data_IF_505608094152
#
_entry.id   IF_505608094152
#
_cell.length_a   1.000
_cell.length_b   1.000
_cell.length_c   1.000
_cell.angle_alpha   90.00
_cell.angle_beta   90.00
_cell.angle_gamma   90.00
#
_symmetry.space_group_name_H-M   'P 1'
#
loop_
_entity.id
_entity.type
_entity.pdbx_description
1 polymer ?
#
# COMPACT_ATOMS: atom_id res chain seq x y z
N UNK A 1 -1.68 -4.78 7.80
CA UNK A 1 -0.44 -4.16 7.49
C UNK A 1 -0.92 -2.40 7.34
N UNK A 2 -1.29 -1.92 7.10
CA UNK A 2 -1.19 -0.37 6.97
C UNK A 2 -1.61 0.31 8.64
N UNK A 3 -2.53 -0.39 9.08
CA UNK A 3 -2.99 -0.04 10.51
C UNK A 3 -1.53 0.24 11.27
N UNK A 4 -0.90 -1.47 11.43
CA UNK A 4 0.24 -1.68 12.14
C UNK A 4 1.59 -0.55 11.72
N UNK A 5 1.53 -0.36 10.88
CA UNK A 5 2.34 0.87 10.51
C UNK A 5 2.22 2.29 10.63
N UNK A 6 0.97 2.30 10.74
CA UNK A 6 0.69 3.79 11.16
C UNK A 6 0.91 3.97 12.40
N UNK A 7 0.21 2.93 12.78
CA UNK A 7 0.51 3.24 14.88
C UNK A 7 1.94 3.14 15.50
N UNK A 8 2.90 1.91 14.15
CA UNK A 8 4.10 1.61 14.42
C UNK A 8 4.90 3.66 14.28
N UNK A 9 4.86 3.77 13.42
CA UNK A 9 5.59 5.26 12.83
C UNK A 9 4.35 6.20 14.04
N UNK A 10 3.41 6.71 14.35
CA UNK A 10 3.07 7.02 15.25
C UNK A 10 3.50 6.93 17.01
N UNK A 11 3.73 6.03 17.12
CA UNK A 11 4.05 5.39 18.71
C UNK A 11 5.66 5.97 18.31
N UNK A 12 6.73 5.62 17.41
CA UNK A 12 7.92 6.71 17.13
C UNK A 12 7.76 7.95 17.00
N UNK A 13 6.78 8.84 17.59
CA UNK A 13 6.88 9.92 17.47
C UNK A 13 6.08 10.88 15.66
N UNK A 14 6.06 10.03 14.72
CA UNK A 14 5.82 10.52 13.46
C UNK A 14 3.95 11.56 13.47
N UNK A 15 4.01 12.09 12.94
CA UNK A 15 2.35 12.58 12.38
C UNK A 15 2.10 11.66 11.23
N UNK A 16 1.11 10.95 11.39
CA UNK A 16 0.48 10.09 10.29
C UNK A 16 -0.68 10.75 9.48
N UNK A 17 -0.37 10.57 8.16
CA UNK A 17 -1.86 10.68 7.44
C UNK A 17 -1.96 8.87 6.87
N UNK A 18 -3.27 8.41 7.89
CA UNK A 18 -3.70 7.26 7.08
C UNK A 18 -4.92 6.88 6.12
N UNK A 19 -4.56 7.18 4.87
CA UNK A 19 -5.99 7.31 3.94
C UNK A 19 -6.21 5.61 3.97
N UNK A 20 -7.48 5.10 4.50
CA UNK A 20 -7.72 4.06 3.95
C UNK A 20 -8.95 3.54 3.41
N UNK A 21 -8.88 2.28 2.54
CA UNK A 21 -10.37 2.22 1.53
C UNK A 21 -10.70 1.32 3.20
N UNK A 22 -11.91 0.77 2.44
CA UNK A 22 -13.18 0.05 3.36
C UNK A 22 -13.00 -0.53 4.23
N UNK A 23 -13.06 -0.41 5.75
CA UNK A 23 -12.09 -1.30 6.90
C UNK A 23 -13.00 -1.15 8.04
N UNK A 24 -12.86 -2.20 8.85
CA UNK A 24 -13.84 -1.56 10.35
C UNK A 24 -12.23 -1.38 11.61
N UNK A 25 -11.13 -1.36 10.85
CA UNK A 25 -9.87 -1.48 11.66
C UNK A 25 -10.36 0.16 12.36
N UNK A 26 -10.13 -0.03 13.62
CA UNK A 26 -9.59 1.47 14.21
C UNK A 26 -8.21 1.73 14.10
N UNK A 27 -8.07 3.27 14.72
CA UNK A 27 -6.47 3.57 15.20
C UNK A 27 -7.15 5.05 16.37
N UNK A 28 -6.30 4.63 17.39
CA UNK A 28 -6.40 5.64 17.91
C UNK A 28 -5.40 6.45 18.93
N UNK A 29 -4.51 6.53 18.12
CA UNK A 29 -3.06 7.30 18.48
C UNK A 29 -3.24 8.57 17.98
N UNK A 30 -3.38 9.57 18.74
CA UNK A 30 -3.57 11.12 18.44
C UNK A 30 -2.56 11.57 17.82
N UNK A 31 -1.69 11.00 17.26
CA UNK A 31 -0.79 11.97 15.79
C UNK A 31 -1.50 11.19 14.52
N UNK A 32 -2.33 10.05 14.46
CA UNK A 32 -3.04 9.49 13.39
C UNK A 32 -4.28 10.28 12.53
N UNK A 33 -3.88 11.23 11.83
CA UNK A 33 -5.33 11.73 11.07
C UNK A 33 -5.52 10.38 9.80
N UNK A 34 -7.24 9.91 10.05
CA UNK A 34 -7.45 9.25 9.48
C UNK A 34 -8.39 10.06 8.23
N UNK A 35 -7.88 9.39 7.09
CA UNK A 35 -8.92 9.93 5.90
C UNK A 35 -9.78 8.67 5.02
N UNK A 36 -11.26 8.35 5.33
CA UNK A 36 -11.85 7.47 4.94
C UNK A 36 -11.92 7.70 3.46
N UNK A 37 -11.89 6.66 2.85
CA UNK A 37 -12.11 6.44 1.26
C UNK A 37 -12.47 5.14 0.41
N UNK A 38 -13.62 5.27 -0.50
CA UNK A 38 -14.53 4.04 -0.79
C UNK A 38 -13.24 3.17 -2.22
N UNK A 39 -13.22 4.60 -2.93
CA UNK A 39 -12.73 4.30 -4.18
C UNK A 39 -11.22 4.44 -4.62
N UNK A 40 -10.33 3.90 -5.44
CA UNK A 40 -8.99 3.83 -6.24
C UNK A 40 -8.63 5.50 -6.67
N UNK A 41 -10.10 6.36 -7.12
CA UNK A 41 -9.93 7.83 -7.45
C UNK A 41 -9.92 8.59 -6.15
N UNK A 42 -10.82 8.24 -5.28
CA UNK A 42 -10.78 8.67 -3.46
C UNK A 42 -9.40 8.70 -3.19
N UNK A 43 -9.14 7.54 -3.09
CA UNK A 43 -7.27 7.55 -2.46
C UNK A 43 -6.24 7.73 -3.18
N UNK A 44 -6.60 8.04 -4.65
CA UNK A 44 -5.76 8.71 -5.17
C UNK A 44 -5.40 10.15 -4.82
N UNK A 45 -6.79 10.60 -5.28
CA UNK A 45 -6.74 12.68 -4.67
C UNK A 45 -6.31 13.00 -3.58
N UNK A 46 -6.53 11.94 -2.28
CA UNK A 46 -6.12 12.16 -0.84
C UNK A 46 -4.55 11.71 -0.76
N UNK A 47 -4.37 10.63 -1.25
CA UNK A 47 -2.70 10.67 -1.44
C UNK A 47 -1.75 12.14 -2.22
N UNK A 48 -2.31 12.12 -3.44
CA UNK A 48 -1.57 13.11 -4.00
C UNK A 48 -1.94 14.29 -3.49
N UNK A 49 -3.03 14.83 -2.83
CA UNK A 49 -2.87 16.16 -2.06
C UNK A 49 -2.20 16.21 -0.45
N UNK A 50 -2.35 15.05 0.06
CA UNK A 50 -1.47 15.03 1.41
C UNK A 50 0.17 14.84 1.10
N UNK A 51 0.69 13.90 -0.05
CA UNK A 51 2.18 13.76 -0.64
C UNK A 51 2.82 14.56 -0.07
N UNK A 52 2.61 15.79 -1.00
CA UNK A 52 3.76 17.22 -0.66
C UNK A 52 4.47 17.61 0.30
N UNK A 53 3.57 17.53 1.31
CA UNK A 53 3.47 17.83 2.51
C UNK A 53 4.60 16.63 3.69
N UNK A 54 4.71 15.75 3.43
CA UNK A 54 5.49 14.55 3.90
C UNK A 54 6.58 13.93 3.73
N UNK A 55 6.91 13.69 4.91
CA UNK A 55 8.57 12.91 4.83
C UNK A 55 9.01 11.88 4.27
N UNK A 56 7.89 10.90 4.21
CA UNK A 56 7.56 9.60 3.52
C UNK A 56 6.41 9.33 2.97
N UNK A 57 6.46 8.01 2.19
CA UNK A 57 4.97 7.51 1.96
C UNK A 57 5.06 5.75 1.88
N UNK A 58 3.83 5.01 2.12
CA UNK A 58 4.04 3.95 2.51
C UNK A 58 2.86 3.38 2.02
N UNK A 59 3.28 3.26 0.72
CA UNK A 59 2.06 2.64 -0.06
C UNK A 59 1.64 0.78 0.52
N UNK A 60 0.70 0.74 0.91
CA UNK A 60 0.49 -0.91 1.36
C UNK A 60 -1.33 -1.08 1.08
N UNK A 61 -1.50 -0.27 0.66
CA UNK A 61 -3.37 -0.73 0.30
C UNK A 61 -3.20 -1.16 -1.48
N UNK A 62 -3.73 -2.40 -1.06
CA UNK A 62 -4.28 -3.19 -2.07
C UNK A 62 -5.31 -2.68 -2.89
N UNK A 63 -4.70 -1.57 -3.71
CA UNK A 63 -5.91 -0.33 -4.76
C UNK A 63 -6.57 -1.53 -6.20
N UNK A 64 -7.31 -1.53 -6.67
CA UNK A 64 -8.02 -1.98 -7.71
C UNK A 64 -7.41 -1.14 -8.72
N UNK A 65 -6.83 -2.24 -9.86
CA UNK A 65 -5.92 -1.57 -10.79
C UNK A 65 -7.14 -1.31 -11.83
N UNK A 66 -8.30 -1.77 -12.02
CA UNK A 66 -9.22 -1.27 -12.60
C UNK A 66 -10.86 -0.49 -11.77
N UNK A 67 -11.52 -0.01 -12.87
CA UNK A 67 -12.93 0.15 -12.13
C UNK A 67 -13.74 -0.06 -13.62
N UNK A 68 -15.03 0.05 -12.97
CA UNK A 68 -16.23 0.03 -14.36
C UNK A 68 -16.23 1.17 -15.14
N UNK A 69 -16.02 1.48 -17.00
CA UNK A 69 -16.06 2.14 -17.05
C UNK A 69 -17.16 3.22 -16.98
N UNK A 70 -18.62 2.63 -16.25
CA UNK A 70 -19.94 3.01 -15.69
C UNK A 70 -20.49 3.11 -14.59
N UNK A 71 -20.45 4.17 -13.99
CA UNK A 71 -21.13 3.69 -12.74
C UNK A 71 -22.70 4.14 -12.59
N UNK A 72 -23.47 3.54 -12.89
CA UNK A 72 -24.88 3.79 -12.36
C UNK A 72 -25.29 4.22 -10.86
N UNK A 73 -26.25 5.13 -11.07
CA UNK A 73 -26.49 6.06 -9.89
C UNK A 73 -27.70 4.87 -8.86
N UNK A 74 -28.41 3.75 -9.75
CA UNK A 74 -29.25 3.10 -9.14
C UNK A 74 -29.27 1.90 -9.38
N UNK A 75 -29.48 0.79 -8.65
CA UNK A 75 -29.37 -0.76 -8.67
C UNK A 75 -29.89 -1.21 -9.81
N UNK A 76 -28.99 -1.64 -10.86
CA UNK A 76 -29.28 -2.52 -11.99
C UNK A 76 -30.20 -3.67 -11.61
N UNK A 77 -31.68 -3.69 -12.04
CA UNK A 77 -31.92 -4.64 -11.73
C UNK A 77 -31.93 -5.93 -12.37
N UNK A 78 -32.32 -6.87 -12.24
CA UNK A 78 -31.96 -8.26 -13.02
C UNK A 78 -33.03 -8.37 -13.85
N UNK A 79 -32.37 -8.85 -14.94
CA UNK A 79 -32.81 -9.07 -16.45
C UNK A 79 -32.65 -10.43 -16.42
N UNK A 80 -32.99 -10.91 -17.71
CA UNK A 80 -32.80 -12.01 -18.18
C UNK A 80 -31.44 -12.21 -19.19
N UNK A 81 -31.39 -11.13 -19.79
CA UNK A 81 -29.89 -11.00 -20.42
C UNK A 81 -28.83 -11.01 -19.59
N UNK A 82 -27.49 -11.42 -20.83
CA UNK A 82 -26.07 -11.55 -19.93
C UNK A 82 -25.49 -9.68 -19.72
N UNK A 83 -25.25 -9.68 -18.15
CA UNK A 83 -24.84 -8.28 -17.62
C UNK A 83 -23.00 -8.55 -18.31
N UNK A 84 -22.78 -7.64 -18.85
CA UNK A 84 -21.28 -7.01 -19.10
C UNK A 84 -21.02 -6.26 -17.99
N UNK A 85 -19.66 -6.37 -17.81
CA UNK A 85 -19.23 -4.78 -17.32
C UNK A 85 -17.90 -4.74 -17.86
N UNK A 86 -18.16 -3.52 -18.39
CA UNK A 86 -16.86 -2.83 -19.37
C UNK A 86 -15.93 -2.46 -17.98
N UNK A 87 -14.58 -2.15 -17.92
CA UNK A 87 -13.42 -1.76 -17.29
C UNK A 87 -12.38 -0.79 -17.99
N UNK A 88 -12.13 0.05 -17.01
CA UNK A 88 -11.33 1.03 -17.69
C UNK A 88 -10.33 1.06 -16.01
N UNK A 89 -8.87 1.11 -16.60
CA UNK A 89 -7.84 1.04 -15.39
C UNK A 89 -7.43 2.09 -15.19
N UNK A 90 -7.51 1.91 -13.52
CA UNK A 90 -6.98 3.12 -12.19
C UNK A 90 -5.86 4.22 -12.60
N UNK A 91 -5.76 5.09 -12.26
CA UNK A 91 -4.58 5.89 -11.89
C UNK A 91 -3.59 5.26 -10.38
N UNK A 92 -1.93 4.84 -11.26
CA UNK A 92 -1.48 4.51 -10.66
C UNK A 92 -0.92 5.54 -9.44
N UNK A 93 -1.43 5.01 -8.59
CA UNK A 93 -0.97 6.46 -7.30
C UNK A 93 0.75 6.11 -6.97
N UNK A 94 1.32 4.79 -7.11
CA UNK A 94 2.54 4.63 -7.10
C UNK A 94 3.50 5.14 -7.80
N UNK A 95 3.26 5.06 -8.90
CA UNK A 95 3.64 6.30 -10.02
C UNK A 95 3.70 7.54 -10.31
N UNK A 96 2.11 8.08 -9.89
CA UNK A 96 2.23 9.69 -9.46
C UNK A 96 2.78 10.27 -8.50
N UNK A 97 2.76 9.61 -7.30
CA UNK A 97 3.65 9.81 -6.27
C UNK A 97 5.40 10.28 -6.61
N UNK A 98 5.63 9.08 -7.15
CA UNK A 98 6.80 8.78 -7.56
C UNK A 98 7.39 10.07 -8.32
N UNK A 99 6.73 10.19 -9.53
CA UNK A 99 6.52 11.42 -10.47
C UNK A 99 6.63 12.98 -9.65
N UNK A 100 6.43 13.32 -8.40
CA UNK A 100 6.17 14.51 -7.38
C UNK A 100 7.27 14.40 -6.60
N UNK A 101 7.77 13.10 -6.18
CA UNK A 101 8.58 13.04 -5.22
C UNK A 101 10.21 13.84 -4.96
N UNK A 102 10.43 14.36 -4.09
CA UNK A 102 11.00 15.15 -3.49
C UNK A 102 12.51 14.73 -3.16
N UNK A 103 14.15 14.92 -3.80
CA UNK A 103 14.70 14.24 -3.40
C UNK A 103 14.80 13.86 -1.48
N UNK A 104 14.70 14.71 -0.62
CA UNK A 104 14.19 14.37 0.66
C UNK A 104 12.83 13.59 1.47
N UNK A 105 12.09 13.34 0.27
CA UNK A 105 11.13 12.20 0.45
C UNK A 105 11.51 10.80 0.08
N UNK A 106 10.98 9.98 0.73
CA UNK A 106 10.68 8.45 1.04
C UNK A 106 9.80 7.96 0.32
N UNK A 107 9.55 6.91 -0.62
CA UNK A 107 8.57 6.28 -1.19
C UNK A 107 8.79 4.73 -0.80
N UNK A 108 8.12 4.11 -0.04
CA UNK A 108 8.18 2.55 0.24
C UNK A 108 7.07 1.97 -0.47
N UNK A 109 7.22 1.13 -1.46
CA UNK A 109 5.94 0.34 -2.31
C UNK A 109 6.22 -0.95 -1.49
N UNK A 110 4.35 -1.86 -1.67
CA UNK A 110 3.73 -2.77 -1.43
C UNK A 110 3.97 -3.92 -2.25
N UNK A 111 4.52 -5.36 -2.53
CA UNK A 111 3.88 -6.05 -3.79
C UNK A 111 3.79 -7.26 -3.23
N UNK A 112 3.22 -8.16 -3.49
CA UNK A 112 2.91 -9.56 -3.72
C UNK A 112 3.10 -9.64 -5.11
N UNK A 113 3.92 -10.84 -5.08
CA UNK A 113 4.59 -11.82 -6.80
C UNK A 113 4.70 -12.85 -6.18
N UNK A 114 4.34 -13.93 -7.00
CA UNK A 114 3.91 -15.16 -6.74
C UNK A 114 4.84 -15.84 -8.07
N UNK A 115 5.87 -15.35 -8.89
CA UNK A 115 6.74 -15.47 -9.53
C UNK A 115 7.81 -14.47 -9.84
N UNK A 116 9.32 -14.85 -9.95
CA UNK A 116 10.32 -13.44 -10.49
C UNK A 116 10.30 -12.41 -9.23
N UNK A 117 10.21 -12.71 -7.80
CA UNK A 117 9.57 -11.71 -7.49
C UNK A 117 10.52 -10.47 -7.13
N UNK A 118 11.87 -10.63 -7.04
CA UNK A 118 13.28 -9.70 -7.17
C UNK A 118 13.31 -8.95 -8.41
N UNK A 119 13.23 -9.42 -9.83
CA UNK A 119 13.41 -9.29 -10.86
C UNK A 119 11.80 -8.13 -11.01
N UNK A 120 10.64 -8.70 -10.86
CA UNK A 120 9.80 -8.03 -11.05
C UNK A 120 9.25 -6.78 -9.68
N UNK A 121 10.16 -6.58 -8.57
CA UNK A 121 10.22 -5.94 -7.52
C UNK A 121 11.30 -4.79 -8.09
N UNK A 122 12.46 -4.61 -8.21
CA UNK A 122 13.01 -4.10 -8.92
C UNK A 122 12.32 -3.17 -10.00
N UNK A 123 12.17 -3.54 -11.31
CA UNK A 123 11.60 -3.34 -12.31
C UNK A 123 10.42 -1.57 -11.96
N UNK A 124 9.64 -2.53 -11.01
CA UNK A 124 8.46 -1.94 -10.56
C UNK A 124 8.80 -0.84 -9.37
N UNK A 125 10.49 -0.79 -8.62
CA UNK A 125 10.87 0.17 -7.71
C UNK A 125 11.12 1.34 -8.97
N UNK A 126 12.11 0.98 -10.01
CA UNK A 126 12.34 1.97 -11.07
C UNK A 126 11.76 2.74 -11.53
N UNK A 127 9.94 2.01 -11.83
CA UNK A 127 9.20 2.24 -12.90
C UNK A 127 8.44 3.61 -12.07
N UNK A 128 8.34 3.38 -10.54
CA UNK A 128 7.80 3.71 -9.79
C UNK A 128 8.31 4.89 -8.88
N UNK A 129 9.76 5.24 -9.00
CA UNK A 129 10.51 5.77 -8.43
C UNK A 129 10.41 5.74 -6.62
N UNK A 130 10.91 4.13 -5.93
CA UNK A 130 9.95 3.17 -4.83
C UNK A 130 12.01 3.35 -4.09
N UNK A 131 12.00 3.77 -3.38
CA UNK A 131 13.34 3.52 -2.56
C UNK A 131 13.44 1.97 -2.04
N UNK A 132 11.92 1.74 -1.17
CA UNK A 132 12.49 0.57 -0.89
C UNK A 132 10.71 -0.07 -1.51
N UNK A 133 11.03 -1.98 -1.31
CA UNK A 133 9.70 -2.40 -1.97
C UNK A 133 9.80 -3.62 -0.80
N UNK A 134 8.60 -4.05 -0.22
CA UNK A 134 8.06 -4.57 1.08
C UNK A 134 7.39 -5.79 0.12
N UNK A 135 8.10 -7.21 -0.03
CA UNK A 135 7.51 -8.03 -0.76
C UNK A 135 6.76 -8.97 0.36
N UNK A 136 5.41 -9.32 0.14
CA UNK A 136 4.81 -10.39 1.20
C UNK A 136 4.87 -11.36 0.48
N UNK A 137 5.09 -12.71 1.30
CA UNK A 137 5.22 -14.22 0.83
C UNK A 137 3.48 -14.67 1.17
N UNK A 138 3.06 -15.55 -0.25
CA UNK A 138 1.97 -16.10 -0.03
C UNK A 138 2.18 -17.61 -0.02
N UNK A 139 3.81 -18.16 0.16
CA UNK A 139 3.88 -19.23 -0.10
C UNK A 139 3.69 -19.81 1.11
N UNK A 140 3.74 -19.53 2.54
CA UNK A 140 4.09 -20.11 3.65
C UNK A 140 2.78 -20.12 4.37
N UNK A 141 2.75 -21.38 4.75
CA UNK A 141 1.50 -21.53 5.57
C UNK A 141 1.63 -20.48 7.01
N UNK A 142 0.36 -19.69 6.48
CA UNK A 142 -0.33 -18.72 7.97
C UNK A 142 0.40 -17.12 7.87
N UNK A 143 1.14 -16.75 6.15
CA UNK A 143 1.48 -15.98 5.73
C UNK A 143 0.25 -15.42 4.58
N UNK A 144 0.36 -14.18 4.98
CA UNK A 144 -0.53 -13.38 3.95
C UNK A 144 -1.83 -12.70 4.47
N UNK A 145 -2.83 -11.92 3.66
CA UNK A 145 -3.84 -11.34 4.19
C UNK A 145 -4.92 -11.34 5.34
N UNK A 146 -5.14 -13.04 5.40
CA UNK A 146 -5.84 -13.78 5.98
C UNK A 146 -5.72 -13.79 7.26
N UNK A 147 -4.17 -13.74 7.86
CA UNK A 147 -3.88 -14.19 8.88
C UNK A 147 -2.81 -13.09 9.89
N UNK A 148 -3.15 -13.08 11.18
CA UNK A 148 -2.27 -12.16 11.93
C UNK A 148 -1.10 -11.83 12.18
N UNK A 149 -0.56 -13.32 10.91
CA UNK A 149 1.06 -13.24 11.04
C UNK A 149 1.51 -12.98 9.04
N UNK A 150 2.98 -12.23 9.27
CA UNK A 150 3.31 -11.73 8.08
C UNK A 150 4.65 -12.23 7.98
N UNK A 151 5.08 -12.59 6.23
CA UNK A 151 6.44 -13.29 6.31
C UNK A 151 6.97 -12.05 4.85
N UNK A 152 7.87 -11.24 5.42
CA UNK A 152 8.18 -10.00 4.25
C UNK A 152 9.90 -10.27 4.08
N UNK A 153 10.17 -9.81 2.93
CA UNK A 153 11.10 -9.51 2.20
C UNK A 153 11.83 -7.61 1.82
N UNK A 154 12.25 -6.75 2.41
CA UNK A 154 12.29 -5.54 2.09
C UNK A 154 13.90 -5.48 0.99
N UNK A 155 13.12 -4.97 -0.16
CA UNK A 155 14.12 -4.82 -0.92
C UNK A 155 14.53 -3.06 -1.34
N UNK A 156 15.70 -2.64 -1.08
CA UNK A 156 15.89 -1.53 -1.78
C UNK A 156 16.44 -1.50 -2.61
N UNK A 157 16.97 0.27 -3.48
CA UNK A 157 16.86 0.59 -4.88
C UNK A 157 18.53 0.00 -4.62
N UNK A 158 19.52 0.18 -4.64
CA UNK A 158 20.78 -0.47 -4.59
C UNK A 158 20.71 -2.02 -4.91
N UNK A 159 19.53 -2.91 -4.51
CA UNK A 159 19.15 -3.81 -5.09
C UNK A 159 19.66 -4.87 -3.53
N UNK A 160 19.77 -3.82 -2.17
CA UNK A 160 20.10 -4.76 -1.24
C UNK A 160 19.08 -5.36 -0.58
N UNK A 161 18.92 -6.49 -0.34
CA UNK A 161 17.48 -7.38 0.48
C UNK A 161 17.82 -7.75 1.62
N UNK A 162 16.91 -7.69 2.51
CA UNK A 162 16.37 -8.33 3.99
C UNK A 162 15.09 -8.90 3.83
N UNK A 163 15.55 -10.30 4.21
CA UNK A 163 14.49 -11.02 4.48
C UNK A 163 14.29 -11.43 6.14
N UNK A 164 12.83 -11.49 6.56
CA UNK A 164 12.27 -11.69 7.93
C UNK A 164 11.65 -12.89 7.80
N UNK A 165 11.82 -13.58 9.01
CA UNK A 165 11.38 -14.95 9.36
C UNK A 165 9.31 -14.42 9.50
N UNK A 166 8.03 -15.74 9.69
CA UNK A 166 7.43 -15.29 10.04
C UNK A 166 6.98 -14.76 11.37
N UNK A 167 6.21 -13.05 11.45
CA UNK A 167 5.92 -12.56 12.40
C UNK A 167 4.49 -12.54 12.59
N UNK A 168 4.04 -11.54 13.72
CA UNK A 168 2.91 -11.02 13.59
C UNK A 168 2.94 -9.43 12.79
N UNK A 169 2.09 -8.98 12.64
CA UNK A 169 1.89 -7.90 11.80
C UNK A 169 2.75 -6.76 12.46
N UNK A 170 2.39 -6.45 13.64
CA UNK A 170 3.34 -5.54 14.76
C UNK A 170 4.21 -5.24 14.54
N UNK A 171 5.23 -6.96 14.93
CA UNK A 171 6.72 -6.92 14.51
C UNK A 171 7.30 -6.76 13.26
N UNK A 172 6.42 -7.07 12.21
CA UNK A 172 6.85 -6.55 10.71
C UNK A 172 6.33 -5.48 9.97
N UNK A 173 5.94 -4.65 10.92
CA UNK A 173 5.91 -3.22 10.84
C UNK A 173 7.04 -2.31 11.30
N UNK A 174 8.01 -2.68 12.91
CA UNK A 174 8.36 -2.50 13.26
C UNK A 174 10.17 -2.70 12.48
N UNK A 175 10.19 -3.97 12.09
CA UNK A 175 10.90 -4.07 11.15
C UNK A 175 11.03 -3.44 9.93
N UNK A 176 10.05 -3.39 9.42
CA UNK A 176 9.89 -2.36 8.11
C UNK A 176 10.20 -1.02 8.82
N UNK A 177 9.87 -0.53 9.90
CA UNK A 177 10.31 1.04 10.34
C UNK A 177 11.56 1.34 10.44
N UNK A 178 11.95 0.37 10.82
CA UNK A 178 14.00 -0.03 11.52
C UNK A 178 14.44 0.05 10.25
N UNK A 179 13.87 -0.39 8.76
CA UNK A 179 14.77 -0.51 8.02
C UNK A 179 14.45 0.70 6.78
N UNK A 180 13.26 1.25 6.50
CA UNK A 180 13.05 1.91 6.05
C UNK A 180 13.18 3.90 6.69
N UNK A 181 13.32 3.93 7.76
CA UNK A 181 12.89 5.03 8.13
C UNK A 181 14.35 5.63 9.06
N UNK A 182 15.44 5.89 8.93
CA UNK A 182 16.65 6.27 9.29
C UNK A 182 16.66 8.18 9.96
#
# INVERSE_FOLDING_TARGET
>A
MGFALAEECARRGAEVVLVAGPVSLKVNHPNIKRIDVESAEEMYNASVKEFPGMDAAILCAAVADFRPSEQYSQKVKRGEDLLTISLVPNKDIAASLGKMKKANQLLIGFALETNDEETNALKKMAKKNLDYIVLNSLNDAGAGFKYDTNKVSILRKNGDRTDFGLKSKYEVASDIIDHTMH
#
